data_IF_496888389287
#
_entry.id   IF_496888389287
#
_cell.length_a   1.000
_cell.length_b   1.000
_cell.length_c   1.000
_cell.angle_alpha   90.00
_cell.angle_beta   90.00
_cell.angle_gamma   90.00
#
_symmetry.space_group_name_H-M   'P 1'
#
loop_
_entity.id
_entity.type
_entity.pdbx_description
1 polymer ?
#
# COMPACT_ATOMS: atom_id res chain seq x y z
N UNK A 1 -24.58 -10.15 23.62
CA UNK A 1 -24.71 -11.76 23.09
C UNK A 1 -25.07 -12.04 24.83
N UNK A 2 -26.07 -13.19 24.51
CA UNK A 2 -27.03 -13.92 26.03
C UNK A 2 -26.70 -15.44 25.86
N UNK A 3 -26.50 -16.30 26.47
CA UNK A 3 -26.41 -17.49 26.78
C UNK A 3 -28.09 -18.19 26.18
N UNK A 4 -29.26 -17.60 26.94
CA UNK A 4 -30.13 -17.57 27.09
C UNK A 4 -30.73 -17.46 25.79
N UNK A 5 -30.54 -16.59 24.70
CA UNK A 5 -30.61 -16.18 23.25
C UNK A 5 -30.37 -17.47 22.19
N UNK A 6 -29.12 -17.72 22.31
CA UNK A 6 -28.46 -18.72 21.89
C UNK A 6 -27.38 -18.13 20.89
N UNK A 7 -27.17 -16.89 20.96
CA UNK A 7 -26.55 -15.77 19.84
C UNK A 7 -25.21 -14.85 20.65
N UNK A 8 -24.23 -16.31 21.00
CA UNK A 8 -22.75 -16.32 21.54
C UNK A 8 -22.29 -16.35 20.43
N UNK A 9 -21.19 -15.62 20.12
CA UNK A 9 -19.64 -16.38 19.41
C UNK A 9 -19.04 -16.72 19.79
N UNK A 10 -18.66 -18.76 19.98
CA UNK A 10 -17.49 -18.55 21.17
C UNK A 10 -16.12 -18.19 20.09
N UNK A 11 -15.19 -17.33 21.42
CA UNK A 11 -14.03 -17.11 20.51
C UNK A 11 -13.06 -18.71 20.20
N UNK A 12 -13.28 -19.56 20.58
CA UNK A 12 -12.58 -20.56 19.91
C UNK A 12 -13.03 -20.91 18.52
N UNK A 13 -14.36 -20.91 18.20
CA UNK A 13 -15.04 -20.78 17.09
C UNK A 13 -13.97 -19.93 15.60
N UNK A 14 -13.79 -18.64 16.13
CA UNK A 14 -12.88 -18.12 15.50
C UNK A 14 -11.07 -18.15 15.48
N UNK A 15 -11.05 -18.59 16.69
CA UNK A 15 -9.39 -18.74 16.18
C UNK A 15 -9.10 -20.68 15.35
N UNK A 16 -10.13 -21.30 15.31
CA UNK A 16 -9.84 -22.43 15.23
C UNK A 16 -10.26 -22.03 13.90
N UNK A 17 -11.27 -21.52 12.98
CA UNK A 17 -11.71 -21.22 11.73
C UNK A 17 -10.85 -20.27 10.81
N UNK A 18 -10.70 -18.88 11.60
CA UNK A 18 -9.56 -17.95 11.12
C UNK A 18 -8.76 -17.22 11.59
N UNK A 19 -8.15 -17.82 12.96
CA UNK A 19 -6.91 -17.53 13.76
C UNK A 19 -7.11 -15.97 14.62
N UNK A 20 -6.07 -15.97 15.38
CA UNK A 20 -6.30 -14.76 16.44
C UNK A 20 -6.08 -13.43 15.86
N UNK A 21 -5.04 -13.48 15.06
CA UNK A 21 -4.39 -12.17 14.17
C UNK A 21 -5.62 -11.45 13.25
N UNK A 22 -6.50 -12.15 12.71
CA UNK A 22 -8.06 -11.45 12.17
C UNK A 22 -8.83 -11.14 13.15
N UNK A 23 -9.02 -11.95 14.43
CA UNK A 23 -9.73 -11.17 15.43
C UNK A 23 -9.47 -9.84 15.61
N UNK A 24 -7.96 -10.16 16.28
CA UNK A 24 -7.40 -8.41 16.93
C UNK A 24 -7.34 -7.68 15.73
N UNK A 25 -7.21 -7.67 14.76
CA UNK A 25 -7.30 -6.60 13.67
C UNK A 25 -8.70 -6.33 13.62
N UNK A 26 -9.57 -6.65 13.59
CA UNK A 26 -10.95 -6.59 13.38
C UNK A 26 -11.34 -5.67 14.85
N UNK A 27 -11.02 -5.93 15.89
CA UNK A 27 -11.41 -4.96 17.00
C UNK A 27 -10.87 -3.89 17.17
N UNK A 28 -9.50 -3.92 16.82
CA UNK A 28 -8.15 -3.01 17.13
C UNK A 28 -8.01 -1.88 15.92
N UNK A 29 -8.21 -2.41 14.88
CA UNK A 29 -7.90 -1.71 13.89
C UNK A 29 -9.20 -1.29 12.81
N UNK A 30 -10.10 -1.68 12.75
CA UNK A 30 -11.54 -1.37 12.14
C UNK A 30 -12.73 -1.26 13.32
N UNK A 31 -12.60 -1.37 14.58
CA UNK A 31 -13.88 -0.78 15.20
C UNK A 31 -13.43 0.34 15.78
N UNK A 32 -14.10 1.22 15.83
CA UNK A 32 -14.51 2.80 16.76
C UNK A 32 -14.70 1.44 17.83
N UNK A 33 -14.22 1.93 19.87
CA UNK A 33 -14.65 1.37 20.74
C UNK A 33 -16.01 1.80 21.23
N UNK A 34 -16.12 3.05 20.69
CA UNK A 34 -17.80 3.53 21.02
C UNK A 34 -18.72 3.01 20.48
N UNK A 35 -18.69 2.08 19.09
CA UNK A 35 -19.62 1.84 18.22
C UNK A 35 -19.94 0.21 18.70
N UNK A 36 -21.35 -0.17 18.55
CA UNK A 36 -21.84 -1.27 19.12
C UNK A 36 -21.64 -2.33 17.98
N UNK A 37 -20.65 -3.77 18.40
CA UNK A 37 -20.19 -4.74 17.35
C UNK A 37 -20.92 -5.43 17.20
N UNK A 38 -20.87 -5.84 15.57
CA UNK A 38 -21.49 -6.73 15.52
C UNK A 38 -20.72 -8.07 15.11
N UNK A 39 -20.92 -8.89 15.23
CA UNK A 39 -20.06 -10.40 15.69
C UNK A 39 -20.38 -11.00 15.07
N UNK A 40 -19.99 -11.80 14.12
CA UNK A 40 -19.79 -13.26 13.95
C UNK A 40 -18.75 -13.45 12.73
N UNK A 41 -18.13 -14.92 12.69
CA UNK A 41 -17.23 -15.54 12.32
C UNK A 41 -16.90 -15.06 10.93
N UNK A 42 -17.99 -14.67 9.98
CA UNK A 42 -18.80 -14.36 8.28
C UNK A 42 -18.01 -13.14 8.12
N UNK A 43 -18.28 -12.06 9.54
CA UNK A 43 -17.83 -10.78 9.37
C UNK A 43 -16.27 -10.27 9.79
N UNK A 44 -15.44 -11.34 10.91
CA UNK A 44 -14.39 -11.14 10.72
C UNK A 44 -13.22 -11.24 9.71
N UNK A 45 -13.98 -12.74 9.31
CA UNK A 45 -13.17 -13.61 8.11
C UNK A 45 -12.84 -12.10 6.82
N UNK A 46 -14.30 -11.93 6.41
CA UNK A 46 -14.50 -10.89 5.37
C UNK A 46 -13.86 -9.36 5.90
N UNK A 47 -13.93 -8.75 6.39
CA UNK A 47 -12.79 -7.53 7.05
C UNK A 47 -11.47 -8.27 7.21
N UNK A 48 -11.10 -8.88 7.68
CA UNK A 48 -9.42 -9.57 7.78
C UNK A 48 -9.09 -9.54 6.59
N UNK A 49 -9.91 -10.88 6.06
CA UNK A 49 -8.79 -11.54 5.06
C UNK A 49 -8.49 -10.53 3.75
N UNK A 50 -9.20 -9.47 3.15
CA UNK A 50 -9.14 -8.54 1.92
C UNK A 50 -7.57 -7.70 2.53
N UNK A 51 -7.14 -7.45 3.99
CA UNK A 51 -6.06 -7.07 4.07
C UNK A 51 -4.87 -7.73 4.66
N UNK A 52 -5.19 -9.21 5.17
CA UNK A 52 -4.56 -9.62 5.52
C UNK A 52 -3.82 -10.47 3.97
N UNK A 53 -5.02 -10.40 2.99
CA UNK A 53 -4.02 -11.28 2.13
C UNK A 53 -3.22 -10.68 1.08
N UNK A 54 -3.67 -9.51 1.24
CA UNK A 54 -2.87 -8.03 0.43
C UNK A 54 -1.53 -8.06 0.63
N UNK A 55 -1.32 -7.76 1.91
CA UNK A 55 -0.34 -8.46 2.96
C UNK A 55 0.89 -9.45 2.38
N UNK A 56 0.17 -10.25 2.36
CA UNK A 56 0.72 -11.98 2.11
C UNK A 56 0.86 -11.94 1.07
N UNK A 57 0.06 -11.82 -0.39
CA UNK A 57 0.81 -11.81 -1.05
C UNK A 57 1.72 -10.78 -1.72
N UNK A 58 1.38 -9.83 -1.28
CA UNK A 58 3.27 -8.80 -1.48
C UNK A 58 4.16 -9.16 -1.18
N UNK A 59 3.92 -9.78 -0.11
CA UNK A 59 5.50 -10.24 0.87
C UNK A 59 5.38 -11.81 0.04
N UNK A 60 4.87 -13.07 -0.43
CA UNK A 60 4.93 -13.58 -1.18
C UNK A 60 5.77 -13.65 -2.40
N UNK A 61 5.31 -12.26 -2.98
CA UNK A 61 5.72 -12.34 -4.16
C UNK A 61 7.10 -11.82 -3.72
N UNK A 62 7.32 -11.05 -2.66
CA UNK A 62 8.84 -10.21 -2.28
C UNK A 62 9.75 -11.92 -2.43
N UNK A 63 9.54 -12.50 -1.24
CA UNK A 63 10.20 -13.83 -1.00
C UNK A 63 10.49 -14.60 -2.08
N UNK A 64 9.79 -14.89 -3.02
CA UNK A 64 9.78 -15.82 -4.37
C UNK A 64 11.07 -15.47 -5.01
N UNK A 65 10.50 -13.75 -5.37
CA UNK A 65 12.15 -13.08 -6.39
C UNK A 65 13.20 -13.26 -5.76
N UNK A 66 13.23 -12.22 -4.69
CA UNK A 66 14.52 -11.94 -3.62
C UNK A 66 15.34 -13.60 -3.39
N UNK A 67 14.55 -14.64 -3.46
CA UNK A 67 15.40 -16.06 -3.08
C UNK A 67 15.73 -16.87 -4.38
N UNK A 68 14.90 -16.27 -5.36
CA UNK A 68 15.78 -16.45 -7.05
C UNK A 68 16.97 -15.99 -7.21
N UNK A 69 16.96 -14.59 -6.75
CA UNK A 69 18.04 -13.56 -7.37
C UNK A 69 18.88 -13.50 -6.14
N UNK A 70 19.13 -14.31 -5.11
CA UNK A 70 20.10 -14.12 -3.36
C UNK A 70 20.35 -12.59 -3.54
N UNK A 71 19.07 -12.04 -2.78
CA UNK A 71 19.20 -10.23 -2.75
C UNK A 71 19.70 -10.50 -1.50
N UNK A 72 21.37 -9.52 -1.37
CA UNK A 72 21.69 -8.94 -0.26
C UNK A 72 20.92 -7.55 0.12
N UNK A 73 20.43 -8.32 1.36
CA UNK A 73 19.39 -6.63 1.89
C UNK A 73 20.57 -5.63 2.71
N UNK A 74 22.13 -6.06 2.50
CA UNK A 74 22.89 -5.35 3.14
C UNK A 74 23.42 -4.32 2.41
N UNK A 75 23.10 -4.30 1.14
CA UNK A 75 23.62 -3.32 -0.75
C UNK A 75 22.33 -2.11 -0.48
N UNK A 76 23.44 -1.08 -0.31
CA UNK A 76 22.48 0.53 -0.51
C UNK A 76 22.71 0.90 -2.45
N UNK A 77 21.31 1.46 -2.22
CA UNK A 77 21.45 2.59 -3.54
C UNK A 77 20.85 3.76 -2.65
N UNK A 78 21.75 5.26 -2.54
CA UNK A 78 21.13 6.22 -2.47
C UNK A 78 19.71 6.50 -2.82
N UNK A 79 19.43 7.49 -1.57
CA UNK A 79 17.79 7.59 -2.73
C UNK A 79 17.79 8.48 -4.04
N UNK A 80 18.49 9.48 -3.48
CA UNK A 80 18.80 10.57 -5.25
C UNK A 80 18.82 9.68 -6.12
N UNK A 81 19.27 8.55 -6.47
CA UNK A 81 19.52 7.85 -7.14
C UNK A 81 18.72 6.38 -7.39
N UNK A 82 18.01 6.36 -5.97
CA UNK A 82 16.36 6.01 -6.83
C UNK A 82 15.65 6.25 -7.56
N UNK A 83 15.00 5.12 -8.66
CA UNK A 83 13.45 6.02 -9.09
C UNK A 83 12.78 6.23 -8.66
N UNK A 84 11.86 7.71 -9.08
CA UNK A 84 10.80 8.34 -8.30
C UNK A 84 9.74 7.43 -7.76
N UNK A 85 9.25 6.02 -8.80
CA UNK A 85 8.19 5.31 -7.49
C UNK A 85 8.87 4.57 -6.47
N UNK A 86 9.98 4.70 -6.39
CA UNK A 86 10.78 3.69 -5.20
C UNK A 86 10.70 4.70 -4.16
N UNK A 87 11.17 6.00 -4.52
CA UNK A 87 11.06 7.27 -3.44
C UNK A 87 9.54 7.37 -3.09
N UNK A 88 8.94 7.18 -3.98
CA UNK A 88 7.32 7.56 -3.49
C UNK A 88 6.95 6.32 -2.05
N UNK A 89 7.43 5.01 -2.81
CA UNK A 89 7.08 4.54 -1.72
C UNK A 89 7.46 4.37 -0.32
N UNK A 90 8.74 4.34 -0.30
CA UNK A 90 9.49 5.02 1.05
C UNK A 90 8.86 6.61 1.50
N UNK A 91 8.87 7.86 1.13
CA UNK A 91 7.71 8.74 1.34
C UNK A 91 6.74 8.36 1.78
N UNK A 92 5.96 7.42 1.08
CA UNK A 92 4.28 6.45 1.58
C UNK A 92 4.77 6.40 3.45
N UNK A 93 5.60 5.47 3.05
CA UNK A 93 6.10 4.78 4.21
C UNK A 93 6.40 5.27 5.54
N UNK A 94 7.51 6.91 5.59
CA UNK A 94 8.17 7.44 6.05
C UNK A 94 6.26 8.45 6.96
N UNK A 95 5.27 8.95 5.82
CA UNK A 95 3.96 8.95 6.70
C UNK A 95 3.16 8.20 7.13
N UNK A 96 3.35 7.27 6.69
CA UNK A 96 2.61 5.46 7.58
C UNK A 96 3.11 5.59 8.61
N UNK A 97 4.33 5.38 9.26
CA UNK A 97 5.32 5.77 10.47
C UNK A 97 4.80 6.95 11.13
N UNK A 98 4.57 7.90 10.86
CA UNK A 98 4.27 8.90 11.63
C UNK A 98 2.94 8.93 11.84
N UNK A 99 2.02 8.60 11.28
CA UNK A 99 0.88 8.45 11.64
C UNK A 99 0.16 7.74 12.60
N UNK A 100 0.54 6.13 12.04
CA UNK A 100 0.74 5.19 13.10
C UNK A 100 1.22 5.55 14.66
N UNK A 101 2.17 5.96 14.46
CA UNK A 101 3.02 6.11 15.85
C UNK A 101 1.76 7.13 16.71
N UNK A 102 1.78 8.05 16.24
CA UNK A 102 1.37 9.49 16.67
C UNK A 102 -0.15 9.15 16.90
N UNK A 103 -1.08 8.30 16.10
CA UNK A 103 -1.95 7.57 16.64
C UNK A 103 -2.18 6.68 17.53
N UNK A 104 -1.10 5.88 17.88
CA UNK A 104 -1.31 5.11 19.07
C UNK A 104 -0.54 5.70 20.31
N UNK A 105 0.12 6.77 19.96
CA UNK A 105 0.29 7.63 21.01
C UNK A 105 -0.74 8.16 21.81
N UNK A 106 -1.83 8.44 21.13
CA UNK A 106 -3.19 8.91 21.35
C UNK A 106 -4.16 7.65 21.90
N UNK A 107 -4.20 6.58 21.81
CA UNK A 107 -4.76 5.89 21.88
C UNK A 107 -5.77 5.04 20.70
N UNK A 108 -5.62 5.94 19.47
CA UNK A 108 -6.56 5.56 18.41
C UNK A 108 -6.02 4.66 17.32
N UNK A 109 -6.16 3.87 18.36
CA UNK A 109 -5.43 2.09 17.08
C UNK A 109 -6.95 2.14 16.05
N UNK A 110 -7.80 2.97 15.89
CA UNK A 110 -8.49 2.99 14.58
C UNK A 110 -8.05 3.50 13.00
N UNK A 111 -7.34 4.65 13.95
CA UNK A 111 -6.76 5.39 12.63
C UNK A 111 -5.19 4.87 12.30
N UNK A 112 -4.46 4.47 13.32
CA UNK A 112 -3.00 3.44 12.76
C UNK A 112 -3.77 2.36 11.87
N UNK A 113 -4.59 1.44 11.80
CA UNK A 113 -5.54 0.65 11.32
C UNK A 113 -5.65 1.29 10.10
N UNK A 114 -6.16 2.41 9.77
CA UNK A 114 -6.68 2.82 8.39
C UNK A 114 -5.25 2.80 7.63
N UNK A 115 -4.35 3.60 8.57
CA UNK A 115 -3.33 3.83 7.98
C UNK A 115 -2.61 2.80 7.27
N UNK A 116 -2.64 1.82 7.92
CA UNK A 116 -1.89 0.53 7.52
C UNK A 116 -1.97 -0.21 6.66
N UNK A 117 -3.55 -0.22 6.06
CA UNK A 117 -4.20 -1.15 5.49
C UNK A 117 -4.25 0.01 4.30
N UNK A 118 -4.00 1.42 4.16
CA UNK A 118 -4.00 1.95 2.92
C UNK A 118 -2.72 2.14 2.31
N UNK A 119 -1.73 1.98 3.20
CA UNK A 119 -0.02 1.84 3.20
C UNK A 119 0.03 0.28 1.96
N UNK A 120 -0.44 -0.61 2.41
CA UNK A 120 -0.46 -1.67 2.14
C UNK A 120 -1.42 -2.11 0.74
N UNK A 121 -2.23 -1.46 0.66
CA UNK A 121 -3.22 -1.54 -1.05
C UNK A 121 -2.43 -0.88 -1.75
N UNK A 122 -1.42 0.87 -1.66
CA UNK A 122 -1.06 1.47 -2.40
C UNK A 122 0.66 0.68 -2.46
N UNK A 123 1.14 -0.47 -1.66
CA UNK A 123 2.52 -1.23 -1.71
C UNK A 123 2.17 -2.41 -3.04
N UNK A 124 0.47 -2.95 -2.71
CA UNK A 124 0.37 -4.20 -3.49
C UNK A 124 -0.06 -3.47 -4.81
N UNK A 125 -1.11 -2.46 -5.12
CA UNK A 125 -1.90 -2.35 -6.13
C UNK A 125 -1.58 -0.66 -7.17
N UNK A 126 -0.18 -0.70 -6.46
CA UNK A 126 -0.20 0.91 -7.41
C UNK A 126 2.08 -0.01 -7.09
N UNK A 127 2.48 0.56 -6.35
CA UNK A 127 3.96 -0.04 -6.14
C UNK A 127 4.51 -1.45 -7.11
N UNK A 128 4.06 -2.61 -6.33
CA UNK A 128 4.44 -3.99 -6.97
C UNK A 128 3.92 -4.03 -8.23
N UNK A 129 3.03 -3.90 -8.74
CA UNK A 129 1.86 -3.71 -9.67
C UNK A 129 2.73 -3.41 -10.81
N UNK A 130 3.25 -1.73 -10.56
CA UNK A 130 3.78 -1.40 -11.83
C UNK A 130 5.17 -2.01 -11.77
N UNK A 131 6.12 -2.15 -10.72
CA UNK A 131 7.36 -2.47 -10.85
C UNK A 131 7.72 -4.21 -11.01
N UNK A 132 6.78 -4.81 -11.51
CA UNK A 132 6.72 -6.52 -11.62
C UNK A 132 7.92 -6.79 -12.73
N UNK A 133 8.10 -5.90 -13.68
CA UNK A 133 8.90 -6.06 -14.52
C UNK A 133 10.13 -6.11 -14.21
N UNK A 134 10.71 -5.06 -13.04
CA UNK A 134 12.18 -4.75 -12.64
C UNK A 134 12.47 -5.98 -11.75
N UNK A 135 11.62 -6.65 -10.83
CA UNK A 135 11.75 -8.10 -10.51
C UNK A 135 12.00 -9.37 -11.52
N UNK A 136 11.88 -9.20 -12.50
CA UNK A 136 11.55 -10.38 -13.11
C UNK A 136 13.17 -10.02 -14.25
N UNK A 137 12.76 -9.40 -15.06
CA UNK A 137 12.86 -8.61 -16.62
C UNK A 137 14.48 -7.47 -16.67
N UNK A 138 14.49 -6.64 -15.08
CA UNK A 138 15.63 -5.74 -15.70
C UNK A 138 16.68 -6.21 -16.20
N UNK A 139 17.28 -5.39 -17.28
CA UNK A 139 19.03 -5.29 -18.00
C UNK A 139 19.55 -4.60 -16.85
N UNK A 140 19.11 -3.87 -16.13
CA UNK A 140 20.12 -2.87 -15.15
C UNK A 140 20.09 -3.57 -13.71
N UNK A 141 21.00 -3.60 -13.26
CA UNK A 141 21.22 -4.28 -12.15
C UNK A 141 20.90 -3.21 -10.75
N UNK A 142 21.20 -2.37 -10.78
CA UNK A 142 20.87 -1.43 -9.81
C UNK A 142 19.51 -0.95 -9.79
N UNK A 143 18.68 -0.72 -10.82
CA UNK A 143 17.51 -0.79 -11.38
C UNK A 143 16.83 -1.83 -10.26
N UNK A 144 16.87 -2.87 -10.88
CA UNK A 144 16.17 -4.35 -10.29
C UNK A 144 16.95 -4.10 -8.69
N UNK A 145 17.98 -3.76 -8.32
CA UNK A 145 18.47 -4.26 -6.82
C UNK A 145 17.23 -2.65 -5.74
N UNK A 146 17.29 -1.63 -6.76
CA UNK A 146 16.47 -0.23 -5.75
C UNK A 146 15.08 -0.92 -5.91
N UNK A 147 14.44 -1.70 -6.51
CA UNK A 147 13.12 -2.42 -6.26
C UNK A 147 12.83 -3.23 -5.07
N UNK A 148 13.62 -4.03 -4.99
CA UNK A 148 13.99 -4.91 -4.13
C UNK A 148 14.73 -4.64 -2.65
N UNK A 149 15.31 -3.21 -2.38
CA UNK A 149 15.21 -2.82 -1.35
C UNK A 149 14.60 -1.54 -0.82
N UNK A 150 14.01 -1.09 -1.68
CA UNK A 150 12.54 -0.44 -1.23
C UNK A 150 11.45 -1.42 -0.52
N UNK A 151 11.24 -2.49 -1.93
CA UNK A 151 10.09 -3.29 -0.80
C UNK A 151 10.30 -4.49 0.10
N UNK A 152 11.40 -4.47 0.34
CA UNK A 152 12.46 -5.06 1.25
C UNK A 152 11.79 -3.87 3.18
N UNK A 153 12.54 -2.84 2.73
CA UNK A 153 12.44 -1.70 4.02
C UNK A 153 10.87 -1.29 4.02
N UNK A 154 9.91 -1.70 3.12
CA UNK A 154 8.63 -1.39 2.89
C UNK A 154 7.95 -2.71 4.08
N UNK A 155 8.30 -3.68 4.12
CA UNK A 155 7.95 -4.76 4.60
C UNK A 155 8.34 -5.01 6.04
N UNK A 156 9.42 -4.92 5.76
CA UNK A 156 10.36 -5.14 7.49
C UNK A 156 9.64 -3.66 8.48
N UNK A 157 9.58 -2.41 7.95
CA UNK A 157 8.94 -1.57 8.69
C UNK A 157 7.22 -1.95 8.71
N UNK A 158 6.62 -1.97 8.12
CA UNK A 158 5.39 -2.47 7.87
C UNK A 158 5.01 -3.34 8.91
N UNK A 159 5.81 -4.70 8.98
CA UNK A 159 6.00 -5.64 10.08
C UNK A 159 5.55 -5.47 11.53
N UNK A 160 6.79 -4.86 11.62
CA UNK A 160 6.99 -3.93 13.40
C UNK A 160 5.92 -3.58 13.25
N UNK A 161 5.50 -2.08 12.77
CA UNK A 161 4.40 -1.97 13.02
C UNK A 161 2.75 -1.88 13.06
N UNK A 162 2.92 -3.03 12.84
CA UNK A 162 1.97 -4.15 12.75
C UNK A 162 1.80 -4.78 13.79
N UNK A 163 3.40 -4.98 14.32
CA UNK A 163 3.37 -5.97 15.51
C UNK A 163 2.58 -5.91 16.92
N UNK A 164 2.17 -4.86 17.18
CA UNK A 164 1.20 -4.73 18.54
C UNK A 164 -0.79 -5.41 17.90
N UNK A 165 -0.91 -5.39 16.38
CA UNK A 165 -1.96 -5.63 16.13
C UNK A 165 -1.94 -7.30 15.99
N UNK A 166 -0.70 -7.70 14.95
CA UNK A 166 -0.81 -9.07 14.65
C UNK A 166 0.05 -9.79 14.82
N UNK A 167 0.14 -10.32 16.18
CA UNK A 167 1.24 -10.32 16.63
C UNK A 167 2.05 -12.13 16.32
N UNK A 168 1.21 -12.68 15.60
CA UNK A 168 1.60 -14.20 15.39
C UNK A 168 1.96 -14.05 13.75
N UNK A 169 1.55 -13.22 12.61
CA UNK A 169 1.51 -13.15 11.22
C UNK A 169 2.96 -12.49 11.70
N UNK A 170 3.00 -11.54 12.23
CA UNK A 170 4.22 -10.32 12.20
C UNK A 170 5.73 -11.08 13.00
N UNK A 171 5.19 -11.96 13.78
CA UNK A 171 6.02 -12.85 14.21
C UNK A 171 7.04 -14.05 12.88
N UNK A 172 5.99 -14.81 12.32
CA UNK A 172 6.05 -15.74 11.53
C UNK A 172 6.89 -14.76 10.25
N UNK A 173 6.44 -13.59 9.55
CA UNK A 173 6.85 -12.98 8.34
C UNK A 173 8.53 -11.95 9.16
N UNK A 174 8.37 -11.88 9.99
CA UNK A 174 9.96 -11.15 11.09
C UNK A 174 10.78 -12.46 10.97
N UNK A 175 10.53 -13.67 11.13
CA UNK A 175 11.76 -14.65 11.37
C UNK A 175 11.90 -15.25 9.87
N UNK A 176 11.03 -14.93 8.85
CA UNK A 176 11.63 -15.34 7.40
C UNK A 176 12.25 -13.85 6.51
N UNK A 177 11.53 -12.89 6.82
CA UNK A 177 12.35 -11.77 6.55
C UNK A 177 13.81 -11.03 6.97
N UNK A 178 13.94 -10.88 8.13
CA UNK A 178 14.94 -10.38 9.09
C UNK A 178 15.82 -11.76 9.29
N UNK A 179 15.33 -12.44 10.59
CA UNK A 179 16.13 -13.57 11.05
C UNK A 179 16.52 -14.19 10.21
N UNK A 180 16.17 -14.57 8.75
CA UNK A 180 16.83 -15.90 8.02
C UNK A 180 18.30 -15.08 7.35
N UNK A 181 17.80 -13.72 7.09
CA UNK A 181 19.33 -12.93 6.69
C UNK A 181 20.15 -12.39 7.61
N UNK A 182 20.02 -11.85 8.78
CA UNK A 182 20.93 -11.63 10.20
C UNK A 182 20.45 -12.68 11.30
N UNK A 183 21.44 -13.45 11.39
CA UNK A 183 21.22 -13.85 12.62
C UNK A 183 21.15 -13.43 13.59
N UNK A 184 21.49 -12.44 13.80
CA UNK A 184 22.23 -11.42 14.98
C UNK A 184 21.22 -10.44 15.40
N UNK A 185 20.10 -10.12 14.51
CA UNK A 185 19.05 -9.50 14.99
C UNK A 185 18.04 -9.85 15.99
N UNK A 186 17.32 -9.13 16.59
CA UNK A 186 16.80 -9.35 18.18
C UNK A 186 15.96 -10.35 18.04
N UNK A 187 15.88 -11.82 18.58
CA UNK A 187 15.02 -12.96 18.09
C UNK A 187 13.67 -13.50 17.75
N UNK A 188 12.83 -12.09 18.15
CA UNK A 188 11.34 -12.04 17.38
C UNK A 188 11.09 -10.28 17.22
N UNK A 189 10.01 -9.95 16.81
CA UNK A 189 9.22 -8.83 16.17
C UNK A 189 9.54 -8.09 17.30
N UNK A 190 8.77 -8.59 18.54
CA UNK A 190 8.28 -7.99 19.82
C UNK A 190 9.81 -7.50 20.56
N UNK A 191 10.68 -8.01 20.14
CA UNK A 191 12.00 -7.36 21.17
C UNK A 191 12.77 -6.18 20.27
N UNK A 192 11.79 -6.23 19.22
CA UNK A 192 12.73 -5.26 18.21
C UNK A 192 11.92 -3.80 18.63
N UNK A 193 12.90 -2.43 18.84
CA UNK A 193 12.58 -1.08 19.14
C UNK A 193 11.13 -1.07 17.63
N UNK A 194 10.32 0.54 18.59
CA UNK A 194 9.47 0.89 17.80
C UNK A 194 10.71 1.66 16.55
N UNK A 195 9.81 1.41 15.32
CA UNK A 195 10.22 1.92 13.96
C UNK A 195 10.21 3.38 14.11
N UNK A 196 10.66 4.02 13.39
CA UNK A 196 11.10 5.55 13.52
C UNK A 196 11.02 6.10 12.27
N UNK A 197 10.13 6.69 12.13
CA UNK A 197 9.97 7.69 10.16
C UNK A 197 11.44 8.30 9.98
N UNK A 198 11.47 7.65 8.98
CA UNK A 198 13.37 8.18 8.58
C UNK A 198 13.19 9.26 8.04
N UNK A 199 13.37 10.98 8.63
CA UNK A 199 13.48 12.07 7.60
C UNK A 199 13.93 12.24 6.25
N UNK A 200 14.79 11.49 5.61
CA UNK A 200 15.28 11.67 4.30
C UNK A 200 13.95 10.84 3.18
N UNK A 201 13.21 10.34 4.01
CA UNK A 201 12.15 9.74 3.15
C UNK A 201 11.19 10.52 3.21
N UNK A 202 11.19 11.76 3.50
CA UNK A 202 9.91 12.65 3.94
C UNK A 202 10.14 13.32 2.64
N UNK A 203 8.67 13.54 1.41
CA UNK A 203 8.51 14.01 0.34
C UNK A 203 6.92 13.99 0.12
N UNK A 204 6.30 14.63 0.98
CA UNK A 204 4.49 15.24 0.83
C UNK A 204 4.56 15.71 -0.52
N UNK A 205 4.88 16.12 -0.98
CA UNK A 205 4.85 16.70 -2.54
C UNK A 205 4.80 15.68 -3.32
N UNK A 206 6.11 15.01 -3.24
CA UNK A 206 6.22 13.47 -4.39
C UNK A 206 4.41 12.75 -4.14
N UNK A 207 4.41 12.73 -3.14
CA UNK A 207 2.87 11.75 -2.37
C UNK A 207 1.85 12.68 -2.98
N UNK A 208 1.60 14.34 -2.92
CA UNK A 208 0.52 14.61 -2.98
C UNK A 208 0.65 14.69 -4.93
N UNK A 209 1.63 14.85 -5.92
CA UNK A 209 1.37 14.85 -6.81
C UNK A 209 0.85 13.31 -7.55
N UNK A 210 1.99 12.40 -6.78
CA UNK A 210 1.24 10.92 -7.18
C UNK A 210 -0.65 10.76 -6.58
N UNK A 211 -0.96 11.37 -5.94
CA UNK A 211 -1.93 11.14 -5.13
C UNK A 211 -3.07 11.67 -6.52
N UNK A 212 -2.52 13.03 -7.27
CA UNK A 212 -3.75 13.20 -8.26
C UNK A 212 -3.50 12.65 -9.24
N UNK A 213 -2.71 11.95 -9.63
CA UNK A 213 -2.01 11.21 -10.74
C UNK A 213 -2.96 9.53 -11.05
N UNK A 214 -2.32 9.35 -9.91
CA UNK A 214 -3.81 7.83 -9.46
C UNK A 214 -4.92 8.03 -9.39
N UNK A 215 -5.74 9.48 -9.00
CA UNK A 215 -7.13 9.62 -9.10
C UNK A 215 -7.67 10.08 -10.19
N UNK A 216 -6.54 10.63 -11.56
CA UNK A 216 -6.93 10.92 -12.53
C UNK A 216 -7.06 9.39 -13.24
N UNK A 217 -6.20 8.43 -12.67
CA UNK A 217 -6.31 6.91 -13.41
C UNK A 217 -7.64 6.81 -12.99
N UNK A 218 -7.93 6.44 -11.83
CA UNK A 218 -9.44 5.99 -10.96
C UNK A 218 -10.44 6.32 -11.92
N UNK A 219 -10.62 8.02 -12.08
CA UNK A 219 -11.40 8.58 -12.69
C UNK A 219 -11.88 7.98 -14.36
N UNK A 220 -10.57 8.22 -14.74
CA UNK A 220 -10.75 7.77 -16.02
C UNK A 220 -10.96 6.58 -16.17
N UNK A 221 -11.19 5.27 -15.39
CA UNK A 221 -11.13 4.11 -15.49
C UNK A 221 -12.66 3.88 -14.95
N UNK A 222 -13.00 4.66 -14.12
CA UNK A 222 -14.51 4.72 -13.88
C UNK A 222 -15.63 5.18 -15.11
N UNK A 223 -14.85 6.20 -16.02
CA UNK A 223 -15.48 6.62 -16.57
C UNK A 223 -16.24 5.66 -18.42
N UNK A 224 -14.76 4.58 -18.04
CA UNK A 224 -14.41 3.95 -19.25
C UNK A 224 -15.55 2.80 -18.78
N UNK A 225 -15.53 2.76 -17.59
CA UNK A 225 -16.50 1.26 -16.66
C UNK A 225 -18.05 2.00 -16.96
N UNK A 226 -18.85 3.21 -16.48
CA UNK A 226 -19.66 3.29 -16.99
C UNK A 226 -20.26 3.64 -18.53
N UNK A 227 -19.36 4.08 -19.22
CA UNK A 227 -19.42 3.54 -20.52
C UNK A 227 -19.55 2.66 -21.24
N UNK A 228 -18.98 1.34 -20.87
CA UNK A 228 -18.80 0.23 -20.52
C UNK A 228 -17.61 -0.09 -21.71
N UNK A 229 -16.78 0.76 -22.34
CA UNK A 229 -15.05 0.42 -23.07
C UNK A 229 -14.45 -0.30 -22.16
N UNK A 230 -14.30 -1.60 -23.01
CA UNK A 230 -12.94 -2.28 -21.94
C UNK A 230 -12.01 -1.35 -22.08
N UNK A 231 -10.75 -1.76 -20.70
CA UNK A 231 -9.30 -1.25 -21.12
C UNK A 231 -8.64 -1.09 -21.99
N UNK A 232 -8.55 -2.46 -22.47
CA UNK A 232 -8.00 -3.17 -23.98
C UNK A 232 -8.30 -2.07 -25.33
N UNK A 233 -9.44 -1.88 -25.65
CA UNK A 233 -9.57 -0.62 -26.58
C UNK A 233 -9.07 0.80 -26.31
N UNK A 234 -7.97 0.70 -26.88
CA UNK A 234 -7.25 2.03 -27.18
C UNK A 234 -8.31 3.26 -27.48
N UNK A 235 -7.98 4.57 -26.57
CA UNK A 235 -9.30 5.64 -26.92
C UNK A 235 -8.33 6.66 -27.72
N UNK A 236 -8.84 7.42 -28.27
CA UNK A 236 -7.75 9.05 -29.31
C UNK A 236 -7.46 9.69 -28.15
N UNK A 237 -8.27 10.45 -27.07
CA UNK A 237 -8.42 11.50 -26.35
C UNK A 237 -8.64 11.14 -24.94
N UNK A 238 -8.21 11.70 -24.01
CA UNK A 238 -8.38 12.16 -22.39
C UNK A 238 -8.27 13.51 -22.48
N UNK A 239 -9.46 14.15 -21.67
CA UNK A 239 -9.63 15.44 -20.97
C UNK A 239 -9.31 15.11 -19.98
N UNK A 240 -8.57 16.18 -18.92
CA UNK A 240 -8.60 16.39 -17.71
C UNK A 240 -8.27 17.42 -17.43
N UNK A 241 -9.30 17.80 -16.24
CA UNK A 241 -9.16 19.03 -15.96
C UNK A 241 -9.12 18.67 -14.15
N UNK A 242 -8.03 19.96 -13.72
CA UNK A 242 -7.73 19.75 -12.64
C UNK A 242 -7.59 21.35 -11.66
N UNK A 243 -7.94 21.58 -10.25
CA UNK A 243 -8.14 22.47 -9.40
C UNK A 243 -7.23 23.90 -9.53
N UNK A 244 -6.05 22.70 -9.43
CA UNK A 244 -4.80 24.00 -9.54
C UNK A 244 -3.79 23.52 -10.59
N UNK A 245 -2.59 24.64 -10.63
CA UNK A 245 -1.55 24.64 -11.62
C UNK A 245 -0.65 23.41 -11.03
N UNK A 246 -0.66 23.14 -9.98
CA UNK A 246 0.52 22.16 -9.03
C UNK A 246 -0.36 20.91 -9.78
N UNK A 247 -1.20 20.56 -9.08
CA UNK A 247 -1.94 19.56 -9.95
C UNK A 247 -2.15 19.11 -11.45
N UNK A 248 -1.91 20.08 -12.29
CA UNK A 248 -1.85 20.21 -13.49
C UNK A 248 -0.42 19.85 -13.69
N UNK A 249 0.65 20.90 -13.00
CA UNK A 249 2.08 20.26 -13.67
C UNK A 249 2.57 18.64 -13.21
N UNK A 250 1.85 17.81 -11.71
CA UNK A 250 1.49 16.34 -11.70
C UNK A 250 1.20 15.77 -12.59
N UNK A 251 0.20 16.24 -13.54
CA UNK A 251 -0.64 15.63 -14.50
C UNK A 251 0.35 15.50 -15.69
N UNK A 252 0.95 17.12 -16.35
CA UNK A 252 1.66 16.76 -17.21
C UNK A 252 3.23 15.50 -16.78
N UNK A 253 3.57 15.94 -15.63
CA UNK A 253 4.94 15.27 -15.37
C UNK A 253 4.79 13.90 -15.21
N UNK A 254 3.80 13.28 -15.17
CA UNK A 254 3.20 11.84 -16.02
C UNK A 254 2.47 11.54 -16.56
N UNK A 255 2.33 11.95 -17.56
CA UNK A 255 1.28 12.08 -18.49
C UNK A 255 1.51 10.46 -19.44
N UNK A 256 3.04 10.26 -19.67
CA UNK A 256 2.82 8.97 -20.34
C UNK A 256 2.67 7.75 -19.60
N UNK A 257 2.68 7.92 -17.91
CA UNK A 257 2.02 7.10 -16.82
C UNK A 257 0.40 6.93 -17.28
N UNK A 258 0.26 7.69 -17.03
CA UNK A 258 -1.39 8.29 -17.10
C UNK A 258 -2.03 7.80 -18.29
N UNK A 259 -1.83 7.92 -19.54
CA UNK A 259 -2.01 7.01 -21.03
C UNK A 259 -2.05 5.67 -20.96
N UNK A 260 -0.86 5.10 -20.69
CA UNK A 260 -0.58 3.73 -20.50
C UNK A 260 -1.75 2.74 -19.69
N UNK A 261 -1.74 3.74 -18.10
CA UNK A 261 -2.83 2.96 -17.45
C UNK A 261 -4.67 3.31 -17.83
N UNK A 262 -4.63 4.10 -18.68
CA UNK A 262 -5.51 4.11 -19.28
C UNK A 262 -5.90 3.37 -20.88
N UNK A 263 -5.03 3.62 -21.31
CA UNK A 263 -4.67 2.96 -22.90
C UNK A 263 -5.57 4.35 -23.91
N UNK A 264 -4.91 5.41 -23.25
CA UNK A 264 -5.11 6.25 -24.11
C UNK A 264 -4.06 6.73 -25.23
N UNK A 265 -4.34 7.63 -26.25
CA UNK A 265 -3.18 7.74 -27.01
C UNK A 265 -2.41 9.42 -27.30
N UNK A 266 -3.63 10.37 -26.45
CA UNK A 266 -2.60 11.65 -26.29
C UNK A 266 -3.97 11.75 -25.05
N UNK A 267 -3.56 13.34 -24.15
CA UNK A 267 -3.89 13.90 -23.40
C UNK A 267 -4.35 15.44 -23.64
N UNK A 268 -5.17 16.30 -23.52
CA UNK A 268 -5.55 17.35 -23.03
C UNK A 268 -5.92 18.26 -21.89
N UNK A 269 -5.37 19.12 -21.47
CA UNK A 269 -5.80 19.91 -20.03
C UNK A 269 -6.91 20.91 -20.85
N UNK A 270 -8.31 20.71 -20.01
CA UNK A 270 -9.67 21.20 -20.00
C UNK A 270 -9.37 22.98 -19.86
N UNK A 271 -8.48 23.32 -19.23
CA UNK A 271 -8.17 25.12 -18.88
C UNK A 271 -8.72 25.59 -20.38
N UNK A 272 -8.19 25.19 -21.35
CA UNK A 272 -7.91 26.07 -23.03
C UNK A 272 -8.84 25.58 -23.62
N UNK A 273 -10.16 25.42 -23.11
CA UNK A 273 -10.96 24.80 -24.21
C UNK A 273 -12.31 25.74 -24.03
N UNK A 274 -12.28 26.76 -22.96
CA UNK A 274 -13.72 27.34 -22.74
C UNK A 274 -13.36 28.84 -23.98
N UNK A 275 -12.23 29.21 -24.21
CA UNK A 275 -11.92 29.91 -25.25
C UNK A 275 -11.94 29.97 -26.92
N UNK A 276 -12.22 28.31 -27.30
CA UNK A 276 -12.36 27.92 -28.67
C UNK A 276 -13.81 27.51 -28.91
N UNK A 277 -14.88 27.75 -28.66
CA UNK A 277 -15.93 27.59 -29.15
C UNK A 277 -16.59 28.24 -30.05
N UNK A 278 -15.80 28.24 -31.14
CA UNK A 278 -16.82 28.82 -32.39
C UNK A 278 -18.38 28.82 -32.50
N UNK A 279 -19.23 30.15 -31.71
CA UNK A 279 -20.73 30.47 -32.00
C UNK A 279 -20.57 30.04 -33.14
N UNK A 280 -20.99 28.89 -33.67
CA UNK A 280 -21.94 28.65 -35.17
C UNK A 280 -23.11 28.59 -34.81
#
# INVERSE_FOLDING_TARGET
>A
MSKSLGNIVDPYDVFDHIGADPLRWYFLARLAPEVQKRISVGIIADVASSFINTLWNTYAFFTLYASLDRLDVTAEIPLDQRPEIDRWALALLHRTTDTVTTSLERYDARTAGEALESFVDQLSNWYVRRNRRRFWKSEAEDDKLSAYLTLYQCLEVVNRLMAPFMPFLTEALYQNLVRSVDPQAPMSVHMTDWPQANPLWQDEELIGSLTVVQKVVGLGRAARESSRIRVRQPLARLLVRVPTEEDAAAVRNHVEQILEELNVKAWSSLHRMLHSLPTG
#
